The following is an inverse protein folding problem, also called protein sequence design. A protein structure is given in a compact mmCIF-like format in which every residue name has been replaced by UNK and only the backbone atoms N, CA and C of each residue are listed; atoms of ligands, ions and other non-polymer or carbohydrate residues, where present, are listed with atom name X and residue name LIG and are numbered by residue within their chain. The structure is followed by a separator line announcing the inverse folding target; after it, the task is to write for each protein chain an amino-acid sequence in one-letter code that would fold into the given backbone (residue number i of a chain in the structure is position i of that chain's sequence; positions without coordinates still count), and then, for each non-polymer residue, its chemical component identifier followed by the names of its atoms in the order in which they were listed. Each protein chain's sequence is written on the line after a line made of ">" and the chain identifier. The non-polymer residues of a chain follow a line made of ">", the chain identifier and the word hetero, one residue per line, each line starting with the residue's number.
data_IF_097202790328
#
_entry.id   IF_097202790328
#
_cell.length_a   1.000
_cell.length_b   1.000
_cell.length_c   1.000
_cell.angle_alpha   90.00
_cell.angle_beta   90.00
_cell.angle_gamma   90.00
#
_symmetry.space_group_name_H-M   'P 1'
#
loop_
_entity.id
_entity.type
_entity.pdbx_description
1 polymer ?
#
# COMPACT_ATOMS: atom_id res chain seq x y z
N UNK A 1 25.98 33.63 27.53
CA UNK A 1 25.43 34.25 25.92
C UNK A 1 24.19 32.93 25.89
N UNK A 2 24.93 31.40 26.44
CA UNK A 2 23.52 30.55 26.00
C UNK A 2 22.29 30.69 26.67
N UNK A 3 22.47 31.08 27.78
CA UNK A 3 20.96 31.43 28.10
C UNK A 3 20.11 32.34 27.43
N UNK A 4 20.46 33.26 26.79
CA UNK A 4 20.05 34.39 26.15
C UNK A 4 19.42 33.69 24.72
N UNK A 5 19.92 32.87 24.03
CA UNK A 5 19.54 31.90 23.19
C UNK A 5 18.71 31.53 23.08
N UNK A 6 18.66 30.49 24.81
CA UNK A 6 17.71 29.46 24.83
C UNK A 6 16.40 29.82 25.40
N UNK A 7 16.24 31.30 25.90
CA UNK A 7 14.88 32.04 26.12
C UNK A 7 14.85 32.73 24.89
N UNK A 8 15.38 32.74 23.74
CA UNK A 8 14.93 33.29 22.07
C UNK A 8 14.35 32.20 22.09
N UNK A 9 14.35 31.00 21.60
CA UNK A 9 13.86 30.19 20.79
C UNK A 9 12.85 29.92 21.54
N UNK A 10 12.93 29.48 23.28
CA UNK A 10 11.49 29.08 23.00
C UNK A 10 10.15 30.40 22.96
N UNK A 11 10.87 31.53 23.28
CA UNK A 11 9.44 33.02 22.95
C UNK A 11 8.94 32.74 21.15
N UNK A 12 9.84 32.71 20.23
CA UNK A 12 9.83 32.25 18.89
C UNK A 12 8.83 30.43 18.71
N UNK A 13 9.51 29.29 19.46
CA UNK A 13 8.24 28.61 19.73
C UNK A 13 6.96 28.86 20.36
N UNK A 14 7.02 29.18 20.82
CA UNK A 14 5.51 29.69 21.69
C UNK A 14 4.73 30.83 20.76
N UNK A 15 5.21 31.91 20.42
CA UNK A 15 4.76 32.27 18.92
C UNK A 15 3.87 31.66 17.98
N UNK A 16 4.57 30.47 17.61
CA UNK A 16 4.33 29.83 16.67
C UNK A 16 3.16 28.74 16.92
N UNK A 17 3.19 29.02 18.30
CA UNK A 17 2.22 28.26 18.81
C UNK A 17 0.69 28.79 18.73
N UNK A 18 1.01 29.89 19.26
CA UNK A 18 -0.19 30.75 19.00
C UNK A 18 -0.82 31.34 17.64
N UNK A 19 0.44 31.81 16.88
CA UNK A 19 -0.26 31.22 15.19
C UNK A 19 -1.26 30.20 15.03
N UNK A 20 -0.68 28.97 15.42
CA UNK A 20 -1.12 27.96 14.98
C UNK A 20 -2.69 27.47 15.63
N UNK A 21 -2.81 28.40 17.05
CA UNK A 21 -4.14 28.16 17.77
C UNK A 21 -4.66 29.26 16.85
N UNK A 22 -4.83 30.34 16.37
CA UNK A 22 -5.53 31.28 16.12
C UNK A 22 -6.22 30.69 14.39
N UNK A 23 -4.94 30.14 13.62
CA UNK A 23 -5.66 29.42 12.31
C UNK A 23 -6.22 28.47 12.46
N UNK A 24 -6.42 27.36 13.78
CA UNK A 24 -7.01 26.38 13.76
C UNK A 24 -8.48 26.87 14.40
N UNK A 25 -8.69 28.00 15.13
CA UNK A 25 -9.98 29.39 15.71
C UNK A 25 -10.62 30.05 14.22
N UNK A 26 -9.72 30.01 13.23
CA UNK A 26 -10.01 30.63 11.91
C UNK A 26 -10.73 29.41 11.00
N UNK A 27 -10.51 28.03 11.73
CA UNK A 27 -11.30 27.46 10.59
C UNK A 27 -12.19 27.14 10.98
N UNK A 28 -13.47 27.85 10.35
CA UNK A 28 -15.11 27.49 10.36
C UNK A 28 -15.50 25.87 10.87
N UNK A 29 -16.72 25.92 11.37
CA UNK A 29 -17.01 24.60 11.42
C UNK A 29 -17.22 23.89 9.98
N UNK A 30 -16.56 23.00 9.36
CA UNK A 30 -16.46 22.53 8.20
C UNK A 30 -17.57 21.95 7.75
N UNK A 31 -18.52 22.45 6.71
CA UNK A 31 -19.96 21.53 6.23
C UNK A 31 -19.57 20.24 6.08
N UNK A 32 -18.35 19.64 6.19
CA UNK A 32 -18.65 17.95 6.06
C UNK A 32 -18.62 17.53 7.58
N UNK A 33 -19.51 16.86 7.43
CA UNK A 33 -19.53 15.20 8.80
C UNK A 33 -18.84 15.16 9.25
N UNK A 34 -17.33 15.84 9.90
CA UNK A 34 -15.76 15.67 10.52
C UNK A 34 -16.26 14.03 10.75
N UNK A 35 -15.40 13.14 9.99
CA UNK A 35 -15.02 11.87 10.91
C UNK A 35 -14.21 11.84 12.02
N UNK A 36 -14.91 12.07 12.64
CA UNK A 36 -14.47 12.03 14.11
C UNK A 36 -12.75 12.98 14.65
N UNK A 37 -12.61 14.08 13.23
CA UNK A 37 -11.67 14.97 13.11
C UNK A 37 -12.11 16.09 13.85
N UNK A 38 -11.89 16.48 15.45
CA UNK A 38 -11.74 17.97 15.97
C UNK A 38 -10.87 18.66 15.46
N UNK A 39 -11.09 19.94 15.67
CA UNK A 39 -9.90 20.97 15.98
C UNK A 39 -8.86 20.62 16.30
N UNK A 40 -8.93 20.03 17.51
CA UNK A 40 -8.20 19.60 18.74
C UNK A 40 -7.19 18.35 17.95
N UNK A 41 -8.00 17.30 17.12
CA UNK A 41 -6.97 16.49 16.16
C UNK A 41 -6.29 16.61 15.12
N UNK A 42 -6.64 17.96 14.73
CA UNK A 42 -6.00 18.66 13.64
C UNK A 42 -4.74 19.73 14.32
N UNK A 43 -4.92 20.16 15.33
CA UNK A 43 -3.70 20.84 16.13
C UNK A 43 -2.63 19.74 16.18
N UNK A 44 -3.12 18.78 17.12
CA UNK A 44 -2.61 17.56 17.59
C UNK A 44 -2.07 16.81 16.80
N UNK A 45 -1.84 16.33 15.46
CA UNK A 45 -1.93 16.18 13.62
C UNK A 45 -0.31 17.16 13.42
N UNK A 46 -0.92 18.21 13.39
CA UNK A 46 0.24 19.44 12.86
C UNK A 46 1.60 19.22 13.57
N UNK A 47 1.20 19.21 14.99
CA UNK A 47 2.05 19.13 16.23
C UNK A 47 2.99 17.91 15.62
N UNK A 48 2.32 16.61 15.52
CA UNK A 48 3.16 15.18 15.52
C UNK A 48 3.83 15.69 13.98
N UNK A 49 3.29 16.11 13.07
CA UNK A 49 4.32 16.42 11.75
C UNK A 49 5.40 17.44 12.25
N UNK A 50 5.13 18.10 12.58
CA UNK A 50 6.63 19.33 12.85
C UNK A 50 7.52 18.66 13.65
N UNK A 51 7.13 17.63 14.84
CA UNK A 51 7.66 17.02 15.88
C UNK A 51 8.66 15.59 14.83
N UNK A 52 7.66 14.61 13.71
CA UNK A 52 8.48 13.92 13.24
C UNK A 52 9.20 14.74 12.34
N UNK A 53 9.41 15.61 11.52
CA UNK A 53 10.11 16.72 10.73
C UNK A 53 11.21 16.79 11.80
N UNK A 54 10.99 17.34 12.75
CA UNK A 54 12.66 17.77 14.02
C UNK A 54 13.37 16.42 14.11
N UNK A 55 12.39 15.32 14.40
CA UNK A 55 13.31 14.19 14.62
C UNK A 55 13.98 13.76 13.25
N UNK A 56 13.44 13.88 12.18
CA UNK A 56 14.18 13.40 11.07
C UNK A 56 15.46 14.27 10.92
N UNK A 57 15.45 15.11 10.87
CA UNK A 57 16.32 16.24 10.50
C UNK A 57 17.60 15.83 11.93
N UNK A 58 17.18 15.27 12.74
CA UNK A 58 18.36 15.09 13.97
C UNK A 58 18.74 13.91 13.52
N UNK A 59 17.76 12.88 12.76
CA UNK A 59 19.03 11.58 12.41
C UNK A 59 19.27 11.88 10.94
N UNK A 60 19.51 12.90 10.43
CA UNK A 60 20.30 13.20 8.72
C UNK A 60 19.29 12.29 8.03
N UNK A 61 18.06 12.44 8.04
CA UNK A 61 16.87 12.36 6.74
C UNK A 61 16.54 13.67 6.45
N UNK A 62 17.24 14.04 5.49
CA UNK A 62 16.40 15.64 4.50
C UNK A 62 15.58 15.13 3.61
N UNK A 63 14.15 15.59 3.93
CA UNK A 63 12.75 15.08 3.19
C UNK A 63 12.84 16.56 2.53
N UNK A 64 13.36 17.58 2.22
CA UNK A 64 13.34 18.66 1.28
C UNK A 64 14.22 18.07 0.33
N UNK A 65 15.27 17.38 0.34
CA UNK A 65 15.67 16.69 -0.48
C UNK A 65 15.27 15.74 -1.72
N UNK A 66 13.95 15.06 -1.05
CA UNK A 66 13.04 13.78 -1.84
C UNK A 66 12.61 14.62 -3.12
N UNK A 67 11.96 15.69 -2.85
CA UNK A 67 11.34 16.74 -3.99
C UNK A 67 11.91 16.87 -5.10
N UNK A 68 13.37 16.95 -4.92
CA UNK A 68 14.05 17.28 -6.34
C UNK A 68 15.14 16.39 -6.86
N UNK A 69 14.31 14.84 -6.56
CA UNK A 69 15.55 14.16 -7.08
C UNK A 69 14.63 12.94 -7.67
N UNK A 70 13.51 13.77 -8.66
CA UNK A 70 13.40 12.77 -10.12
C UNK A 70 13.04 13.32 -11.33
N UNK A 71 14.00 13.50 -11.58
CA UNK A 71 14.90 13.50 -13.26
C UNK A 71 15.93 13.10 -13.43
N UNK A 72 16.18 11.90 -13.82
CA UNK A 72 16.94 11.21 -14.85
C UNK A 72 18.84 11.45 -13.56
N UNK A 73 18.66 9.85 -13.41
CA UNK A 73 20.14 9.42 -14.08
C UNK A 73 20.27 7.86 -13.51
N UNK A 74 20.40 7.61 -14.82
CA UNK A 74 20.62 5.74 -14.63
C UNK A 74 22.16 6.12 -14.93
N UNK A 75 23.08 5.32 -14.26
CA UNK A 75 24.27 4.70 -14.72
C UNK A 75 25.27 4.17 -13.37
N UNK A 76 25.09 2.95 -13.07
CA UNK A 76 26.47 2.38 -12.80
C UNK A 76 27.46 2.62 -12.34
N UNK A 77 27.82 2.01 -11.26
CA UNK A 77 29.29 1.36 -10.99
C UNK A 77 30.53 2.44 -10.14
N UNK A 78 30.64 2.34 -8.65
CA UNK A 78 32.12 1.95 -8.43
C UNK A 78 32.03 2.36 -6.80
N UNK A 79 32.66 0.89 -6.52
CA UNK A 79 33.05 0.73 -5.54
C UNK A 79 34.03 1.89 -4.37
N UNK A 80 34.00 2.09 -3.36
CA UNK A 80 35.13 2.35 -2.36
C UNK A 80 34.45 3.68 -1.38
N UNK A 81 34.07 3.05 -0.14
CA UNK A 81 34.59 3.95 1.02
C UNK A 81 34.46 3.51 2.67
N UNK A 82 35.94 2.59 2.45
CA UNK A 82 36.26 1.85 4.01
C UNK A 82 36.49 3.27 5.25
N UNK A 83 35.26 3.06 5.78
CA UNK A 83 35.72 3.79 7.62
C UNK A 83 34.75 3.39 9.14
N UNK A 84 36.04 2.71 9.58
CA UNK A 84 36.37 2.61 10.98
C UNK A 84 34.80 2.21 11.79
N UNK A 85 35.14 0.98 12.20
CA UNK A 85 34.52 0.73 13.20
C UNK A 85 34.73 1.42 14.59
N UNK A 86 33.81 1.68 15.31
CA UNK A 86 33.28 1.45 16.94
C UNK A 86 33.01 0.26 17.69
N UNK A 87 33.72 -0.30 18.03
CA UNK A 87 33.29 -1.43 18.77
C UNK A 87 32.38 -0.38 20.30
N UNK A 88 31.30 -0.87 20.42
CA UNK A 88 31.08 -0.86 22.02
C UNK A 88 30.11 -2.34 22.36
N UNK A 89 31.89 -2.58 23.15
CA UNK A 89 31.13 -4.01 23.93
C UNK A 89 29.70 -3.85 24.76
N UNK A 90 28.74 -4.41 24.96
CA UNK A 90 27.95 -4.51 26.10
C UNK A 90 27.94 -6.00 26.10
N UNK A 91 27.99 -6.18 27.72
CA UNK A 91 27.94 -7.84 28.33
C UNK A 91 26.75 -7.81 28.39
N UNK A 92 25.65 -8.09 28.01
CA UNK A 92 24.46 -9.05 28.80
C UNK A 92 24.25 -10.53 27.61
N UNK A 93 24.82 -11.51 28.03
CA UNK A 93 24.40 -13.15 27.85
C UNK A 93 23.15 -12.89 28.54
N UNK A 94 21.97 -12.93 27.91
CA UNK A 94 21.24 -14.16 28.70
C UNK A 94 20.71 -14.96 28.02
N UNK A 95 21.48 -17.03 27.58
CA UNK A 95 20.93 -17.92 27.24
C UNK A 95 19.64 -18.26 27.55
N UNK A 96 18.62 -18.18 26.09
CA UNK A 96 17.40 -18.67 26.09
C UNK A 96 17.37 -19.98 25.40
N UNK A 97 17.41 -21.37 26.46
CA UNK A 97 17.65 -22.20 26.05
C UNK A 97 16.33 -23.31 25.09
N UNK A 98 16.75 -23.65 23.79
CA UNK A 98 16.04 -24.70 22.94
C UNK A 98 15.74 -25.70 23.77
N UNK A 99 14.39 -26.22 24.15
CA UNK A 99 14.20 -27.48 23.47
C UNK A 99 12.56 -27.48 22.92
N UNK A 100 12.48 -28.19 21.57
CA UNK A 100 11.98 -29.44 21.40
C UNK A 100 11.38 -30.01 20.30
N UNK A 101 12.43 -30.85 19.86
CA UNK A 101 12.28 -31.54 18.74
C UNK A 101 10.60 -32.23 19.23
N UNK A 102 9.87 -32.11 18.09
CA UNK A 102 8.29 -33.03 18.15
C UNK A 102 8.19 -33.51 16.60
N UNK A 103 9.30 -34.84 16.31
CA UNK A 103 8.60 -35.49 15.39
C UNK A 103 7.09 -35.93 15.81
N UNK A 104 6.33 -35.80 14.72
CA UNK A 104 5.05 -36.49 14.51
C UNK A 104 5.09 -37.61 13.29
N UNK A 105 4.82 -38.58 13.93
CA UNK A 105 4.51 -39.71 13.06
C UNK A 105 3.76 -39.75 11.58
N UNK A 106 4.17 -40.31 10.51
CA UNK A 106 2.99 -40.89 9.61
C UNK A 106 2.13 -42.10 10.58
N UNK A 107 0.73 -41.74 10.07
CA UNK A 107 -0.23 -43.05 9.63
C UNK A 107 -1.23 -43.04 8.76
N UNK A 108 -1.34 -43.46 7.84
CA UNK A 108 -2.03 -44.11 7.57
C UNK A 108 -3.40 -43.75 6.95
N UNK A 109 -3.65 -43.87 5.24
CA UNK A 109 -5.17 -44.28 4.87
C UNK A 109 -6.40 -44.39 6.07
N UNK A 110 -7.09 -44.16 5.04
CA UNK A 110 -8.72 -44.52 5.35
C UNK A 110 -9.47 -44.01 4.17
N UNK A 111 -9.54 -44.75 3.07
CA UNK A 111 -10.62 -45.03 2.17
C UNK A 111 -12.08 -44.53 2.77
N UNK A 112 -13.00 -43.84 1.86
CA UNK A 112 -14.43 -44.46 2.06
C UNK A 112 -15.31 -43.05 1.70
N UNK A 113 -15.27 -42.68 0.18
CA UNK A 113 -17.14 -42.85 -0.34
C UNK A 113 -18.44 -42.41 0.94
N UNK A 114 -18.24 -41.10 0.53
CA UNK A 114 -19.83 -40.66 -0.08
C UNK A 114 -19.84 -39.55 -1.06
N UNK A 115 -20.87 -39.92 -2.23
CA UNK A 115 -21.08 -39.89 -2.85
C UNK A 115 -21.97 -38.68 -2.77
N UNK A 116 -21.94 -37.34 -3.23
CA UNK A 116 -23.18 -36.53 -3.50
C UNK A 116 -23.50 -36.28 -4.41
N UNK A 117 -25.15 -36.27 -5.17
CA UNK A 117 -25.47 -36.14 -6.65
C UNK A 117 -24.63 -34.65 -7.31
N UNK A 118 -24.22 -34.86 -8.10
CA UNK A 118 -23.78 -33.66 -8.96
C UNK A 118 -25.31 -32.80 -9.44
N UNK A 119 -25.63 -32.10 -9.05
CA UNK A 119 -26.66 -31.00 -9.20
C UNK A 119 -26.67 -29.30 -9.84
N UNK A 120 -25.10 -29.41 -10.52
CA UNK A 120 -24.73 -27.94 -10.96
C UNK A 120 -24.80 -28.34 -12.50
N UNK A 121 -25.02 -29.26 -13.12
CA UNK A 121 -24.90 -29.12 -14.44
C UNK A 121 -26.11 -28.63 -15.07
N UNK A 122 -26.14 -26.83 -15.32
CA UNK A 122 -27.06 -26.71 -16.01
C UNK A 122 -27.06 -25.10 -15.92
N UNK A 123 -26.12 -24.60 -15.92
CA UNK A 123 -26.12 -22.85 -16.19
C UNK A 123 -25.68 -22.59 -17.71
N UNK A 124 -26.50 -22.49 -18.86
CA UNK A 124 -26.12 -22.27 -19.66
C UNK A 124 -24.45 -21.83 -19.95
N UNK A 125 -24.39 -22.65 -21.21
CA UNK A 125 -22.55 -22.19 -21.84
C UNK A 125 -23.15 -21.89 -23.05
N UNK A 126 -23.34 -20.46 -22.95
CA UNK A 126 -23.78 -19.71 -24.12
C UNK A 126 -22.26 -19.02 -24.70
N UNK A 127 -21.76 -19.96 -25.27
CA UNK A 127 -20.18 -19.14 -25.74
C UNK A 127 -21.03 -17.97 -27.23
N UNK A 128 -21.40 -17.51 -27.03
CA UNK A 128 -21.41 -16.02 -27.79
C UNK A 128 -19.83 -15.45 -27.98
N UNK A 129 -19.23 -16.10 -28.81
CA UNK A 129 -17.56 -15.44 -29.12
C UNK A 129 -18.06 -13.48 -29.87
N UNK A 130 -18.06 -12.80 -28.64
CA UNK A 130 -17.49 -11.88 -28.59
C UNK A 130 -16.53 -11.71 -28.76
N UNK A 131 -15.90 -11.05 -29.55
CA UNK A 131 -14.33 -10.91 -29.43
C UNK A 131 -13.87 -10.05 -28.47
N UNK A 132 -13.21 -10.97 -27.79
CA UNK A 132 -12.75 -10.37 -26.19
C UNK A 132 -11.96 -9.14 -26.46
N UNK A 133 -12.80 -7.82 -26.19
CA UNK A 133 -11.36 -6.87 -26.15
C UNK A 133 -10.67 -7.17 -25.17
N UNK A 134 -9.60 -7.64 -25.61
CA UNK A 134 -8.44 -8.10 -24.45
C UNK A 134 -7.73 -6.49 -23.74
N UNK A 135 -8.01 -6.15 -22.57
CA UNK A 135 -7.93 -5.39 -22.30
C UNK A 135 -6.14 -5.28 -22.63
N UNK A 136 -5.96 -3.97 -22.70
CA UNK A 136 -4.39 -3.64 -22.67
C UNK A 136 -3.58 -3.76 -21.80
N UNK A 137 -2.12 -4.31 -21.10
CA UNK A 137 -1.90 -4.44 -20.32
C UNK A 137 -1.86 -3.41 -19.10
N UNK A 138 -1.11 -2.04 -19.92
CA UNK A 138 -1.34 -0.73 -19.08
C UNK A 138 -2.89 -0.67 -18.33
N UNK A 139 -4.26 -0.94 -19.07
CA UNK A 139 -5.38 -0.11 -19.04
C UNK A 139 -5.62 -1.43 -17.92
N UNK A 140 -5.27 -2.50 -17.62
CA UNK A 140 -4.94 -3.80 -16.57
C UNK A 140 -4.14 -3.11 -15.27
N UNK A 141 -3.28 -2.80 -15.51
CA UNK A 141 -2.37 -2.22 -14.57
C UNK A 141 -3.43 -0.82 -14.13
N UNK A 142 -4.12 -0.22 -14.46
CA UNK A 142 -4.72 0.94 -14.31
C UNK A 142 -5.83 0.34 -13.44
N UNK A 143 -6.18 -0.58 -13.78
CA UNK A 143 -7.59 -1.16 -13.16
C UNK A 143 -7.63 -1.46 -11.82
N UNK A 144 -6.44 -2.17 -11.76
CA UNK A 144 -5.70 -2.76 -10.39
C UNK A 144 -5.25 -1.61 -9.17
N UNK A 145 -4.73 -0.54 -9.98
CA UNK A 145 -3.70 0.30 -8.96
C UNK A 145 -5.24 1.12 -8.66
N UNK A 146 -6.62 1.20 -9.61
CA UNK A 146 -7.79 2.39 -8.70
C UNK A 146 -8.13 1.15 -8.07
N UNK A 147 -8.63 0.00 -8.28
CA UNK A 147 -9.29 -0.79 -7.48
C UNK A 147 -8.32 -0.89 -6.02
N UNK A 148 -6.89 -0.80 -5.90
CA UNK A 148 -6.61 -0.80 -4.27
C UNK A 148 -6.56 0.18 -3.69
N UNK A 149 -6.57 1.36 -4.94
CA UNK A 149 -6.40 2.84 -3.99
C UNK A 149 -5.27 3.30 -4.06
N UNK A 150 -4.08 2.75 -4.80
CA UNK A 150 -2.59 2.91 -5.07
C UNK A 150 -2.43 4.23 -5.43
N UNK A 151 -1.47 5.00 -5.71
CA UNK A 151 -1.04 5.71 -6.82
C UNK A 151 -0.31 5.45 -7.86
N UNK A 152 0.59 4.62 -7.64
CA UNK A 152 1.19 3.71 -8.72
C UNK A 152 1.29 2.64 -8.84
N UNK A 153 1.39 1.70 -9.96
CA UNK A 153 1.01 -0.22 -10.20
C UNK A 153 2.53 0.05 -9.34
N UNK A 154 3.51 0.13 -9.36
CA UNK A 154 4.33 -0.04 -8.26
C UNK A 154 4.32 -0.76 -6.40
N UNK A 155 2.88 0.74 -6.49
CA UNK A 155 2.90 0.32 -4.84
C UNK A 155 1.92 -0.70 -4.62
N UNK A 156 1.42 -1.73 -5.45
CA UNK A 156 0.48 -2.55 -5.34
C UNK A 156 1.41 -3.91 -5.39
N UNK A 157 1.33 -4.59 -4.24
CA UNK A 157 2.68 -5.29 -4.05
C UNK A 157 1.59 -7.36 -4.05
N UNK A 158 2.55 -8.04 -4.52
CA UNK A 158 1.63 -9.00 -5.38
C UNK A 158 1.50 -9.48 -4.29
N UNK A 159 1.26 -9.67 -2.79
CA UNK A 159 0.98 -10.19 -1.54
C UNK A 159 -0.64 -9.62 -1.50
N UNK A 160 -1.07 -8.50 -2.18
CA UNK A 160 -2.27 -8.19 -1.97
C UNK A 160 -3.01 -8.61 -3.19
N UNK A 161 -2.78 -8.95 -4.36
CA UNK A 161 -2.91 -9.39 -6.01
C UNK A 161 -3.27 -10.81 -5.47
N UNK A 162 -2.41 -11.50 -4.91
CA UNK A 162 -2.69 -13.22 -4.94
C UNK A 162 -4.00 -13.56 -4.22
N UNK A 163 -4.03 -13.71 -3.08
CA UNK A 163 -5.40 -13.49 -2.49
C UNK A 163 -6.79 -13.51 -2.95
N UNK A 164 -6.85 -12.11 -3.81
CA UNK A 164 -8.31 -11.98 -4.40
C UNK A 164 -7.95 -12.70 -5.70
N UNK A 165 -6.82 -12.81 -6.34
CA UNK A 165 -6.89 -14.06 -7.96
C UNK A 165 -7.23 -15.48 -7.14
N UNK A 166 -7.13 -15.66 -5.88
CA UNK A 166 -7.39 -17.46 -5.27
C UNK A 166 -8.54 -17.25 -4.90
N UNK A 167 -9.20 -16.39 -4.57
CA UNK A 167 -10.53 -16.24 -4.10
C UNK A 167 -11.67 -15.95 -5.45
N UNK A 168 -11.34 -15.60 -6.47
CA UNK A 168 -11.87 -15.39 -8.09
C UNK A 168 -11.69 -16.76 -9.22
N UNK A 169 -10.88 -16.48 -8.69
CA UNK A 169 -10.06 -18.09 -9.95
C UNK A 169 -9.62 -19.37 -8.93
N UNK A 170 -10.36 -20.29 -8.94
CA UNK A 170 -9.97 -21.63 -8.40
C UNK A 170 -8.76 -22.09 -8.21
N UNK A 171 -7.74 -21.64 -9.27
CA UNK A 171 -6.29 -22.23 -9.94
C UNK A 171 -5.59 -21.12 -10.56
N UNK A 172 -4.23 -20.91 -9.45
CA UNK A 172 -3.69 -20.08 -9.55
C UNK A 172 -2.36 -20.35 -9.65
N UNK A 173 -1.29 -20.72 -10.39
CA UNK A 173 -0.24 -20.76 -10.58
C UNK A 173 0.42 -20.23 -9.37
N UNK A 174 1.42 -20.95 -8.38
CA UNK A 174 2.70 -20.43 -7.47
C UNK A 174 3.68 -19.07 -7.89
N UNK A 175 3.83 -19.98 -9.88
CA UNK A 175 4.87 -19.06 -9.89
C UNK A 175 4.45 -18.12 -11.04
N UNK A 176 3.64 -17.63 -11.18
CA UNK A 176 2.82 -16.98 -12.09
C UNK A 176 3.18 -15.06 -11.86
N UNK A 177 3.80 -14.56 -13.36
CA UNK A 177 4.15 -13.72 -12.78
C UNK A 177 2.97 -12.50 -12.86
N UNK A 178 3.67 -11.19 -11.60
CA UNK A 178 3.05 -10.10 -10.93
C UNK A 178 1.98 -9.98 -12.60
N UNK A 179 2.18 -8.94 -13.62
CA UNK A 179 1.98 -8.84 -14.49
C UNK A 179 0.95 -9.90 -15.28
N UNK A 180 1.03 -11.20 -15.33
CA UNK A 180 -0.01 -11.75 -15.55
C UNK A 180 -0.95 -11.62 -14.69
N UNK A 181 -0.92 -11.78 -13.63
CA UNK A 181 -1.90 -12.16 -12.70
C UNK A 181 -2.75 -10.72 -12.44
N UNK A 182 -2.55 -9.78 -12.89
CA UNK A 182 -3.15 -8.48 -12.98
C UNK A 182 -3.83 -8.59 -14.45
N UNK A 183 -3.30 -9.11 -15.74
CA UNK A 183 -4.20 -9.21 -16.86
C UNK A 183 -5.45 -10.22 -16.14
N UNK A 184 -5.48 -11.47 -15.48
CA UNK A 184 -6.10 -12.11 -15.13
C UNK A 184 -7.54 -11.55 -14.19
N UNK A 185 -6.86 -10.78 -13.67
CA UNK A 185 -7.57 -10.19 -12.16
C UNK A 185 -8.47 -8.79 -12.76
N UNK A 186 -8.17 -8.17 -13.82
CA UNK A 186 -8.52 -6.67 -14.28
C UNK A 186 -10.23 -7.18 -14.18
N UNK A 187 -10.48 -8.17 -15.54
CA UNK A 187 -11.35 -8.90 -15.85
C UNK A 187 -12.56 -8.64 -14.87
N UNK A 188 -11.82 -9.81 -13.96
CA UNK A 188 -13.12 -10.14 -12.47
C UNK A 188 -13.63 -8.91 -11.78
N UNK A 189 -12.38 -8.14 -11.53
CA UNK A 189 -12.90 -6.57 -11.17
C UNK A 189 -14.16 -5.83 -11.72
N UNK A 190 -14.01 -6.00 -13.07
CA UNK A 190 -15.15 -5.22 -13.65
C UNK A 190 -16.55 -6.27 -13.62
N UNK A 191 -16.39 -7.67 -13.94
CA UNK A 191 -17.42 -8.32 -14.09
C UNK A 191 -18.31 -8.54 -12.64
N UNK A 192 -17.35 -8.30 -11.24
CA UNK A 192 -17.97 -8.08 -9.84
C UNK A 192 -18.28 -6.91 -9.64
N UNK A 193 -18.03 -5.77 -10.47
CA UNK A 193 -18.39 -4.51 -9.84
C UNK A 193 -17.96 -3.86 -8.91
N UNK A 194 -16.53 -4.00 -8.60
CA UNK A 194 -15.68 -3.55 -7.89
C UNK A 194 -15.10 -2.81 -8.28
N UNK A 195 -15.11 -2.80 -9.71
CA UNK A 195 -14.44 -1.41 -10.53
C UNK A 195 -15.49 -0.96 -11.30
N UNK A 196 -15.82 -0.09 -12.33
CA UNK A 196 -16.66 1.00 -12.81
C UNK A 196 -15.24 1.38 -13.98
N UNK A 197 -15.60 1.02 -15.26
CA UNK A 197 -14.90 1.69 -16.75
C UNK A 197 -16.08 2.26 -16.89
N UNK A 198 -15.96 3.71 -17.44
CA UNK A 198 -16.28 4.85 -18.26
C UNK A 198 -16.32 5.04 -19.63
N UNK A 199 -14.90 4.20 -20.09
CA UNK A 199 -14.60 4.32 -21.23
C UNK A 199 -15.97 3.49 -22.44
N UNK A 200 -15.88 4.63 -23.35
CA UNK A 200 -16.87 4.13 -24.47
C UNK A 200 -15.96 3.20 -25.29
N UNK A 201 -16.68 1.66 -25.61
CA UNK A 201 -16.28 0.77 -25.92
C UNK A 201 -15.40 1.12 -27.66
N UNK A 202 -14.43 1.44 -27.65
CA UNK A 202 -13.30 1.87 -28.87
C UNK A 202 -11.84 2.20 -28.57
N UNK A 203 -12.42 3.33 -27.36
CA UNK A 203 -10.75 4.34 -26.89
C UNK A 203 -9.90 3.28 -26.61
N UNK A 204 -8.94 2.95 -26.86
CA UNK A 204 -7.90 1.88 -26.07
C UNK A 204 -6.97 2.45 -25.22
N UNK A 205 -7.20 3.65 -24.81
CA UNK A 205 -6.47 4.07 -23.49
C UNK A 205 -7.26 4.46 -22.60
N UNK A 206 -7.13 3.08 -21.39
CA UNK A 206 -7.78 3.70 -20.41
C UNK A 206 -7.37 5.06 -19.15
N UNK A 207 -7.65 5.95 -19.00
CA UNK A 207 -7.00 6.99 -18.39
C UNK A 207 -7.31 6.67 -16.58
N UNK A 208 -6.88 6.91 -15.83
CA UNK A 208 -7.40 6.82 -14.14
C UNK A 208 -8.37 7.49 -13.78
N UNK A 209 -8.47 8.70 -14.38
CA UNK A 209 -10.14 9.36 -14.22
C UNK A 209 -11.30 8.35 -15.00
N UNK A 210 -11.10 7.62 -15.80
CA UNK A 210 -12.34 6.95 -16.41
C UNK A 210 -12.41 5.41 -15.73
N UNK A 211 -11.85 5.46 -14.59
CA UNK A 211 -12.05 4.03 -13.93
C UNK A 211 -12.40 4.67 -12.39
N UNK A 212 -13.61 4.26 -11.84
CA UNK A 212 -14.16 4.49 -10.49
C UNK A 212 -14.31 3.35 -9.57
N UNK A 213 -13.94 3.32 -8.56
CA UNK A 213 -14.17 2.71 -7.45
C UNK A 213 -15.41 2.57 -7.03
N UNK A 214 -16.11 1.45 -7.04
CA UNK A 214 -17.22 1.06 -6.26
C UNK A 214 -17.27 0.53 -5.31
N UNK A 215 -16.38 -0.56 -4.64
CA UNK A 215 -16.57 -1.09 -3.22
C UNK A 215 -14.91 -1.39 -3.08
N UNK A 216 -14.88 -1.29 -1.22
CA UNK A 216 -13.68 -1.38 -0.94
C UNK A 216 -13.51 -2.81 -0.94
N UNK A 217 -11.78 -3.28 -1.11
CA UNK A 217 -11.97 -4.67 -1.21
C UNK A 217 -10.93 -4.95 -0.11
#
# INVERSE_FOLDING_TARGET
>A
MAWQQYSYIQKEQARKTEQLDALVDELDDCIFETVGFDKAAIRQHIIDIMNERRQSVRNGYDYTLTSSLDEGSTSEDNNNTQSHNSETQDPNDLETQDPNDLETQDNSETDQLTTLPSFFDKIGNSKGHQKENELSLEDCKIIVTVAFGAIKYSDVPRSWITPLLKKYMHSVPSTMSKDNAVRKLAPELIDRKIVEVTSEPGDCNISRCMVKRLQKL
#
